data_IF_170645591198
#
_entry.id   IF_170645591198
#
_cell.length_a   1.000
_cell.length_b   1.000
_cell.length_c   1.000
_cell.angle_alpha   90.00
_cell.angle_beta   90.00
_cell.angle_gamma   90.00
#
_symmetry.space_group_name_H-M   'P 1'
#
loop_
_entity.id
_entity.type
_entity.pdbx_description
1 polymer ?
#
# COMPACT_ATOMS: atom_id res chain seq x y z
N UNK A 1 9.13 17.75 8.16
CA UNK A 1 10.02 16.51 7.62
C UNK A 1 9.31 16.28 6.23
N UNK A 2 10.12 16.53 4.82
CA UNK A 2 9.40 15.78 4.12
C UNK A 2 9.42 14.15 3.78
N UNK A 3 7.92 13.88 3.04
CA UNK A 3 8.08 12.40 2.80
C UNK A 3 7.82 12.61 1.59
N UNK A 4 7.52 11.34 0.87
CA UNK A 4 7.43 11.31 -0.34
C UNK A 4 5.77 10.12 -0.38
N UNK A 5 4.76 10.94 -0.75
CA UNK A 5 3.70 10.76 -0.91
C UNK A 5 3.15 10.06 -2.46
N UNK A 6 2.46 8.83 -2.19
CA UNK A 6 1.50 9.23 -3.57
C UNK A 6 0.44 10.36 -3.79
N UNK A 7 0.28 10.41 -5.23
CA UNK A 7 -0.93 11.45 -5.54
C UNK A 7 -2.44 11.43 -5.02
N UNK A 8 -3.01 11.82 -4.54
CA UNK A 8 -4.13 11.76 -4.04
C UNK A 8 -5.18 12.06 -5.50
N UNK A 9 -5.93 10.53 -5.84
CA UNK A 9 -6.70 10.60 -6.96
C UNK A 9 -8.26 10.78 -6.30
N UNK A 10 -8.50 10.32 -5.27
CA UNK A 10 -10.15 10.61 -4.50
C UNK A 10 -10.45 11.76 -3.54
N UNK A 11 -11.01 12.95 -3.78
CA UNK A 11 -10.90 13.49 -2.30
C UNK A 11 -12.06 13.17 -1.62
N UNK A 12 -12.28 13.82 -0.23
CA UNK A 12 -13.09 13.67 0.59
C UNK A 12 -14.71 13.84 0.14
N UNK A 13 -15.26 14.57 -0.69
CA UNK A 13 -16.58 14.17 -1.29
C UNK A 13 -16.68 12.85 -2.06
N UNK A 14 -15.88 12.53 -2.75
CA UNK A 14 -15.62 11.22 -3.75
C UNK A 14 -15.61 9.74 -3.13
N UNK A 15 -14.87 10.23 -2.05
CA UNK A 15 -14.34 9.23 -0.91
C UNK A 15 -16.01 9.23 -0.02
N UNK A 16 -16.67 9.91 -0.02
CA UNK A 16 -18.23 9.87 1.01
C UNK A 16 -19.05 9.46 -0.15
N UNK A 17 -18.88 9.98 -1.28
CA UNK A 17 -20.04 9.62 -1.78
C UNK A 17 -19.82 7.77 -2.87
N UNK A 18 -18.44 7.38 -2.27
CA UNK A 18 -18.43 5.65 -2.39
C UNK A 18 -19.21 5.15 -1.52
N UNK A 19 -19.38 4.93 -0.02
CA UNK A 19 -19.81 4.37 0.56
C UNK A 19 -21.58 5.04 0.25
N UNK A 20 -22.19 5.99 0.82
CA UNK A 20 -23.28 6.48 -0.13
C UNK A 20 -23.35 5.71 -1.54
N UNK A 21 -23.38 5.56 -2.30
CA UNK A 21 -23.40 4.48 -3.19
C UNK A 21 -23.17 2.88 -3.05
N UNK A 22 -22.93 2.37 -2.41
CA UNK A 22 -22.88 0.90 -1.38
C UNK A 22 -23.87 1.13 -0.34
N UNK A 23 -24.35 2.01 0.63
CA UNK A 23 -25.49 1.88 1.60
C UNK A 23 -25.67 3.41 1.70
N UNK A 24 -27.10 3.50 0.51
CA UNK A 24 -27.61 4.92 0.49
C UNK A 24 -28.26 5.38 1.95
N UNK A 25 -28.76 4.39 2.48
CA UNK A 25 -29.00 4.98 4.32
C UNK A 25 -27.77 5.07 5.23
N UNK A 26 -26.52 4.58 4.96
CA UNK A 26 -25.69 5.19 5.86
C UNK A 26 -25.19 6.70 5.47
N UNK A 27 -24.79 7.12 6.86
CA UNK A 27 -24.68 8.51 7.05
C UNK A 27 -22.94 8.95 7.28
N UNK A 28 -21.98 8.24 6.80
CA UNK A 28 -20.17 8.32 7.11
C UNK A 28 -20.35 9.93 6.33
N UNK A 29 -19.29 10.50 6.65
CA UNK A 29 -18.01 11.59 5.59
C UNK A 29 -16.99 11.59 6.94
N UNK A 30 -16.22 12.11 5.37
CA UNK A 30 -14.85 12.37 5.49
C UNK A 30 -14.37 12.81 6.48
N UNK A 31 -13.19 12.49 7.67
CA UNK A 31 -13.35 13.44 8.53
C UNK A 31 -11.97 13.96 8.28
N UNK A 32 -11.01 12.65 8.39
CA UNK A 32 -9.19 12.96 8.83
C UNK A 32 -8.73 11.56 7.40
N UNK A 33 -8.10 12.42 6.77
CA UNK A 33 -6.38 12.02 5.92
C UNK A 33 -5.71 11.86 6.62
N UNK A 34 -4.89 10.29 6.55
CA UNK A 34 -3.96 9.64 6.72
C UNK A 34 -3.32 9.21 5.60
N UNK A 35 -1.99 9.15 6.38
CA UNK A 35 -0.78 9.11 5.12
C UNK A 35 -0.49 7.58 5.78
N UNK A 36 -0.47 6.65 5.31
CA UNK A 36 0.05 4.83 5.57
C UNK A 36 1.34 4.58 4.82
N UNK A 37 2.06 4.22 6.17
CA UNK A 37 3.72 3.96 5.22
C UNK A 37 3.77 2.50 4.51
N UNK A 38 4.46 3.01 3.67
CA UNK A 38 4.80 1.46 3.18
C UNK A 38 6.40 1.77 2.01
N UNK A 39 6.87 0.24 2.10
CA UNK A 39 8.12 0.30 1.20
C UNK A 39 7.64 -0.16 -0.17
N UNK A 40 8.25 0.16 -1.24
CA UNK A 40 8.64 -0.50 -2.39
C UNK A 40 9.74 -0.97 -2.79
N UNK A 41 9.63 -2.23 -3.14
CA UNK A 41 10.89 -2.49 -3.76
C UNK A 41 10.68 -3.63 -5.13
N UNK A 42 11.74 -3.24 -6.50
CA UNK A 42 11.96 -3.78 -7.59
C UNK A 42 12.94 -4.64 -7.44
N UNK A 43 12.89 -5.69 -8.11
CA UNK A 43 14.03 -6.76 -8.33
C UNK A 43 14.39 -6.94 -9.59
N UNK A 44 15.36 -6.77 -10.37
CA UNK A 44 15.82 -8.12 -11.59
C UNK A 44 15.72 -9.16 -10.52
N UNK A 45 15.35 -10.49 -11.97
CA UNK A 45 14.84 -11.92 -11.84
C UNK A 45 15.74 -12.03 -12.90
N UNK A 46 17.15 -13.14 -12.73
CA UNK A 46 17.48 -13.81 -13.73
C UNK A 46 17.67 -15.32 -13.29
N UNK A 47 16.81 -16.11 -14.32
CA UNK A 47 17.12 -17.75 -14.05
C UNK A 47 17.67 -18.22 -15.27
N UNK A 48 19.06 -19.23 -14.41
CA UNK A 48 19.97 -19.93 -15.36
C UNK A 48 19.58 -20.83 -15.83
N UNK A 49 19.43 -21.77 -16.72
CA UNK A 49 18.51 -22.56 -17.68
C UNK A 49 18.58 -22.99 -19.49
N UNK A 50 18.19 -23.86 -19.94
CA UNK A 50 17.90 -23.80 -21.23
C UNK A 50 17.66 -22.96 -21.90
N UNK A 51 16.57 -22.25 -21.06
CA UNK A 51 15.31 -20.95 -21.70
C UNK A 51 16.18 -20.20 -20.37
N UNK A 52 17.07 -19.09 -20.83
CA UNK A 52 17.45 -18.31 -19.61
C UNK A 52 15.75 -17.16 -19.22
N UNK A 53 15.74 -17.06 -18.42
CA UNK A 53 14.47 -15.98 -17.93
C UNK A 53 15.40 -14.36 -17.32
N UNK A 54 15.21 -13.52 -17.75
CA UNK A 54 15.33 -12.37 -17.41
C UNK A 54 14.00 -11.24 -17.62
N UNK A 55 13.29 -10.98 -15.62
CA UNK A 55 12.55 -10.24 -15.54
C UNK A 55 12.64 -9.39 -15.03
N UNK A 56 11.52 -8.61 -14.31
CA UNK A 56 11.36 -7.50 -13.04
C UNK A 56 10.32 -8.31 -11.89
N UNK A 57 10.41 -8.32 -10.84
CA UNK A 57 9.16 -8.34 -10.16
C UNK A 57 9.35 -6.77 -9.07
N UNK A 58 7.93 -6.47 -9.14
CA UNK A 58 7.76 -5.67 -8.04
C UNK A 58 7.08 -5.94 -6.58
N UNK A 59 7.48 -5.17 -5.64
CA UNK A 59 6.45 -5.66 -4.18
C UNK A 59 6.43 -3.96 -4.10
N UNK A 60 4.81 -4.04 -2.67
CA UNK A 60 5.28 -3.29 -1.97
C UNK A 60 4.82 -4.14 -0.69
N UNK A 61 5.36 -3.67 0.49
CA UNK A 61 5.16 -3.83 2.00
C UNK A 61 4.86 -2.93 2.59
N UNK A 62 3.90 -3.57 3.20
CA UNK A 62 3.24 -2.61 4.08
C UNK A 62 3.62 -2.51 5.57
N UNK A 63 4.21 -1.08 5.78
CA UNK A 63 5.12 -0.65 6.72
C UNK A 63 4.86 -0.90 8.24
N UNK A 64 3.32 -1.16 8.77
CA UNK A 64 2.90 -1.24 10.23
C UNK A 64 2.89 -3.21 10.06
N UNK A 65 1.90 -3.07 9.09
CA UNK A 65 2.00 -5.47 9.30
C UNK A 65 3.19 -6.20 9.01
N UNK A 66 3.76 -5.53 7.73
CA UNK A 66 4.69 -6.53 6.97
C UNK A 66 4.13 -7.34 5.72
N UNK A 67 2.70 -7.14 5.52
CA UNK A 67 1.79 -7.82 4.39
C UNK A 67 2.68 -7.35 2.98
N UNK A 68 2.88 -8.18 2.02
CA UNK A 68 3.25 -7.87 0.95
C UNK A 68 2.36 -7.90 -0.04
N UNK A 69 2.81 -7.63 -0.90
CA UNK A 69 1.43 -7.47 -2.68
C UNK A 69 2.67 -7.40 -3.78
N UNK A 70 1.86 -7.72 -4.66
CA UNK A 70 2.75 -7.66 -6.02
C UNK A 70 2.36 -6.30 -6.23
N UNK A 71 3.37 -5.59 -7.06
CA UNK A 71 3.15 -4.00 -7.56
C UNK A 71 3.56 -4.41 -9.71
N UNK A 72 2.67 -3.90 -10.13
CA UNK A 72 2.81 -4.18 -11.63
C UNK A 72 3.58 -3.02 -11.90
N UNK A 73 3.65 -1.62 -11.56
CA UNK A 73 4.11 -0.21 -11.96
C UNK A 73 4.77 0.41 -10.42
N UNK A 74 5.84 1.02 -10.72
CA UNK A 74 6.30 2.05 -9.75
C UNK A 74 5.29 3.21 -9.12
N UNK A 75 4.91 3.74 -8.21
CA UNK A 75 3.74 4.68 -7.77
C UNK A 75 4.29 5.99 -8.39
N UNK A 76 3.50 6.75 -8.76
CA UNK A 76 3.40 8.18 -8.80
C UNK A 76 3.81 8.76 -7.55
N UNK A 77 4.85 9.35 -7.46
CA UNK A 77 5.30 9.99 -5.55
C UNK A 77 5.56 11.48 -6.25
N UNK A 78 5.35 11.87 -4.85
CA UNK A 78 5.76 13.26 -4.95
C UNK A 78 6.08 13.82 -3.31
N UNK A 79 7.20 14.79 -2.96
CA UNK A 79 7.64 14.91 -2.02
C UNK A 79 6.18 16.11 -1.39
N UNK A 80 6.19 15.76 0.05
CA UNK A 80 4.89 16.51 0.50
C UNK A 80 5.79 17.09 2.10
N UNK A 81 5.35 18.56 2.91
CA UNK A 81 5.61 18.88 3.99
C UNK A 81 4.48 18.60 4.71
N UNK A 82 4.51 17.20 5.67
CA UNK A 82 3.65 17.20 6.18
C UNK A 82 3.42 17.16 7.78
N UNK A 83 2.60 17.76 7.92
CA UNK A 83 2.49 17.54 9.91
C UNK A 83 2.23 16.06 10.50
N UNK A 84 3.26 16.05 11.12
CA UNK A 84 4.06 14.42 11.87
C UNK A 84 2.06 13.39 12.24
N UNK A 85 1.25 14.75 12.81
CA UNK A 85 0.37 13.74 13.35
C UNK A 85 -0.78 12.97 12.23
N UNK A 86 -0.34 13.06 10.96
CA UNK A 86 -1.54 12.75 9.84
C UNK A 86 -0.06 11.39 9.11
N UNK A 87 0.77 11.32 9.74
CA UNK A 87 1.76 9.78 9.64
C UNK A 87 1.58 9.07 10.08
N UNK A 88 0.98 7.73 9.75
CA UNK A 88 0.82 7.04 10.99
C UNK A 88 2.63 6.27 10.84
N UNK A 89 3.12 6.17 11.85
CA UNK A 89 4.38 5.61 11.80
C UNK A 89 4.49 4.09 11.77
N UNK A 90 5.57 3.77 11.20
CA UNK A 90 6.72 2.97 10.59
C UNK A 90 6.75 2.21 11.61
N UNK A 91 6.24 0.45 11.92
CA UNK A 91 6.53 -0.45 12.85
C UNK A 91 7.61 -1.66 12.33
N UNK A 92 7.62 -1.48 11.19
CA UNK A 92 9.14 -2.42 10.55
C UNK A 92 10.28 -1.46 10.35
N UNK A 93 11.40 -1.56 10.32
CA UNK A 93 12.63 -0.77 9.67
C UNK A 93 12.47 -1.19 8.44
N UNK A 94 13.03 -0.46 7.38
CA UNK A 94 13.42 -0.59 5.99
C UNK A 94 14.13 -2.15 5.74
N UNK A 95 15.24 -2.50 6.50
CA UNK A 95 16.14 -3.90 6.46
C UNK A 95 15.44 -4.66 6.36
N UNK A 96 13.95 -4.73 7.67
CA UNK A 96 13.26 -5.78 7.84
C UNK A 96 12.16 -5.87 6.56
N UNK A 97 11.80 -4.87 6.42
CA UNK A 97 11.07 -5.02 5.15
C UNK A 97 11.49 -5.55 3.60
N UNK A 98 12.71 -5.32 3.85
CA UNK A 98 13.49 -5.86 3.02
C UNK A 98 13.68 -7.26 2.64
N UNK A 99 14.01 -7.93 3.85
CA UNK A 99 13.97 -9.29 4.13
C UNK A 99 12.56 -10.02 3.55
N UNK A 100 11.82 -9.29 4.59
CA UNK A 100 10.27 -9.70 3.75
C UNK A 100 9.94 -9.77 2.54
N UNK A 101 10.21 -8.77 1.79
CA UNK A 101 9.84 -8.35 0.14
C UNK A 101 10.92 -9.89 -0.67
N UNK A 102 12.50 -10.10 -0.45
CA UNK A 102 12.89 -10.92 -1.02
C UNK A 102 11.74 -11.96 -0.60
N UNK A 103 11.53 -12.67 0.77
CA UNK A 103 10.93 -14.29 0.37
C UNK A 103 9.48 -13.78 -0.07
N UNK A 104 8.78 -12.83 -0.06
CA UNK A 104 7.50 -12.40 -0.63
C UNK A 104 7.63 -12.92 -2.14
N UNK A 105 9.02 -11.97 -2.64
CA UNK A 105 9.28 -12.39 -4.71
C UNK A 105 9.30 -13.48 -4.46
N UNK A 106 9.92 -14.35 -4.03
CA UNK A 106 10.88 -15.73 -3.86
C UNK A 106 9.30 -16.91 -3.73
N UNK A 107 8.58 -16.53 -3.10
CA UNK A 107 7.27 -17.29 -2.80
C UNK A 107 6.19 -17.18 -3.58
N UNK A 108 6.07 -16.13 -4.59
CA UNK A 108 5.26 -15.70 -5.44
C UNK A 108 6.11 -15.81 -6.39
N UNK A 109 6.81 -16.52 -6.93
CA UNK A 109 8.00 -16.81 -8.23
C UNK A 109 7.72 -18.73 -8.15
N UNK A 110 7.60 -18.98 -7.48
CA UNK A 110 7.68 -20.72 -7.13
C UNK A 110 6.45 -21.06 -8.33
N UNK A 111 5.63 -20.14 -8.92
CA UNK A 111 4.47 -20.78 -9.70
C UNK A 111 5.11 -20.40 -10.66
N UNK A 112 6.09 -20.19 -11.33
CA UNK A 112 7.18 -19.94 -12.54
C UNK A 112 7.18 -21.05 -12.77
N UNK A 113 7.26 -22.16 -12.26
CA UNK A 113 7.87 -23.66 -12.51
C UNK A 113 9.25 -23.99 -12.68
N UNK A 114 10.61 -22.82 -11.87
CA UNK A 114 11.73 -22.33 -12.29
C UNK A 114 12.33 -23.87 -11.31
N UNK A 115 12.97 -24.43 -11.76
CA UNK A 115 13.42 -25.91 -11.11
C UNK A 115 15.19 -25.27 -10.89
N UNK A 116 15.43 -24.29 -10.98
CA UNK A 116 16.64 -23.40 -10.81
C UNK A 116 16.33 -22.64 -9.87
N UNK A 117 17.25 -22.07 -8.74
CA UNK A 117 17.16 -20.82 -7.94
C UNK A 117 17.17 -19.47 -8.44
N UNK A 118 16.14 -18.79 -8.83
CA UNK A 118 16.67 -17.30 -9.37
C UNK A 118 17.11 -16.85 -8.35
N UNK A 119 18.18 -15.66 -9.51
CA UNK A 119 19.29 -14.90 -8.67
C UNK A 119 18.14 -13.56 -8.55
N UNK A 120 18.11 -12.90 -7.32
CA UNK A 120 17.53 -11.82 -7.28
C UNK A 120 18.56 -10.45 -7.15
N UNK A 121 18.08 -9.77 -8.48
CA UNK A 121 19.15 -8.19 -7.33
C UNK A 121 18.18 -7.24 -7.77
N UNK A 122 18.34 -6.36 -6.11
CA UNK A 122 17.44 -5.17 -5.52
C UNK A 122 18.02 -4.17 -6.96
N UNK A 123 16.80 -3.73 -7.75
CA UNK A 123 17.01 -2.33 -8.76
C UNK A 123 16.76 -1.05 -7.77
N UNK A 124 15.53 -0.89 -7.00
CA UNK A 124 14.82 0.11 -6.36
C UNK A 124 14.14 -0.28 -5.24
N UNK A 125 14.47 0.60 -4.28
CA UNK A 125 13.78 0.90 -3.09
C UNK A 125 13.35 2.39 -2.60
N UNK A 126 11.77 2.51 -2.23
CA UNK A 126 11.65 3.69 -1.47
C UNK A 126 10.75 3.37 -0.43
N UNK A 127 10.60 4.57 0.56
CA UNK A 127 9.68 4.63 1.15
C UNK A 127 8.87 5.48 0.86
N UNK A 128 7.54 5.09 1.03
CA UNK A 128 6.42 6.12 0.99
C UNK A 128 4.98 5.95 1.53
N UNK A 129 4.23 7.51 1.43
CA UNK A 129 2.78 6.75 2.25
C UNK A 129 1.86 6.81 0.82
N UNK A 130 0.90 6.08 1.37
CA UNK A 130 -0.01 6.26 0.58
C UNK A 130 -0.97 6.90 1.16
N UNK A 131 -2.09 7.78 1.09
CA UNK A 131 -3.44 8.64 1.26
C UNK A 131 -4.50 7.60 1.44
N UNK A 132 -4.84 8.00 2.68
CA UNK A 132 -6.69 7.21 3.16
C UNK A 132 -7.21 8.24 3.91
N UNK A 133 -8.78 8.14 3.30
CA UNK A 133 -9.56 8.88 4.09
C UNK A 133 -9.87 7.83 4.88
N UNK A 134 -10.42 8.35 6.52
CA UNK A 134 -11.48 8.01 7.84
C UNK A 134 -12.73 8.77 7.67
N UNK A 135 -13.42 7.38 7.10
CA UNK A 135 -15.16 7.94 7.45
C UNK A 135 -15.36 7.67 8.64
N UNK A 136 -16.31 8.60 9.59
CA UNK A 136 -17.09 8.05 10.24
C UNK A 136 -18.28 8.72 10.66
N UNK A 137 -19.49 7.40 10.87
CA UNK A 137 -20.61 7.96 10.96
C UNK A 137 -21.52 8.70 11.69
N UNK A 138 -21.77 10.09 11.22
CA UNK A 138 -22.45 11.23 11.83
C UNK A 138 -23.69 10.43 12.80
N UNK A 139 -24.27 9.91 12.62
CA UNK A 139 -26.07 9.89 12.78
C UNK A 139 -26.18 8.76 14.26
N UNK A 140 -24.94 8.09 14.35
CA UNK A 140 -24.79 6.89 15.39
C UNK A 140 -23.61 6.83 15.87
N UNK A 141 -23.19 7.42 16.91
CA UNK A 141 -22.15 7.86 17.96
C UNK A 141 -21.57 6.47 18.50
N UNK A 142 -22.56 5.43 18.57
CA UNK A 142 -22.04 4.01 18.75
C UNK A 142 -22.65 3.14 18.00
N UNK A 143 -21.43 2.39 17.74
CA UNK A 143 -22.60 0.93 17.10
C UNK A 143 -21.88 1.32 15.53
N UNK A 144 -21.39 1.63 14.54
CA UNK A 144 -20.50 2.20 13.31
C UNK A 144 -19.66 1.94 13.41
N UNK A 145 -18.31 0.88 12.82
CA UNK A 145 -17.30 0.88 12.82
C UNK A 145 -16.63 2.22 12.19
N UNK A 146 -16.01 2.55 12.20
CA UNK A 146 -15.06 3.64 10.89
C UNK A 146 -14.66 2.85 9.46
N UNK A 147 -14.94 3.73 8.60
CA UNK A 147 -14.35 3.23 7.55
C UNK A 147 -13.01 3.91 6.68
N UNK A 148 -12.28 3.14 6.13
CA UNK A 148 -11.37 3.33 5.75
C UNK A 148 -11.30 3.65 4.22
N UNK A 149 -10.74 4.58 3.39
CA UNK A 149 -11.12 4.21 2.03
C UNK A 149 -9.70 4.62 1.41
N UNK A 150 -8.92 4.23 0.46
CA UNK A 150 -7.73 4.42 0.00
C UNK A 150 -8.04 5.35 -1.35
N UNK A 151 -7.37 6.52 -1.14
CA UNK A 151 -7.55 7.93 -1.85
C UNK A 151 -7.14 7.48 -2.98
N UNK A 152 -6.35 6.55 -3.26
CA UNK A 152 -5.73 6.32 -4.57
C UNK A 152 -6.68 5.36 -5.16
N UNK A 153 -7.63 4.46 -4.71
CA UNK A 153 -8.15 3.04 -5.35
C UNK A 153 -9.65 3.27 -5.63
N UNK A 154 -10.01 4.13 -4.36
CA UNK A 154 -11.74 3.92 -4.40
C UNK A 154 -11.65 3.04 -3.48
N UNK A 155 -11.39 1.66 -3.11
CA UNK A 155 -11.26 0.52 -2.28
C UNK A 155 -11.52 0.85 -0.68
N UNK A 156 -12.84 0.52 -0.04
CA UNK A 156 -12.74 0.91 1.27
C UNK A 156 -12.67 -0.78 2.23
N UNK A 157 -12.48 -0.43 3.16
CA UNK A 157 -12.67 -1.43 4.38
C UNK A 157 -12.90 -0.74 5.98
N UNK A 158 -13.56 -1.60 6.99
CA UNK A 158 -13.86 -1.31 7.96
C UNK A 158 -13.10 -1.48 8.63
N UNK A 159 -12.81 -0.45 9.52
CA UNK A 159 -11.77 -0.41 11.05
C UNK A 159 -12.53 -0.86 12.26
N UNK A 160 -11.77 -1.98 11.91
CA UNK A 160 -12.56 -2.88 13.33
C UNK A 160 -11.79 -2.30 14.60
N UNK A 161 -11.96 -1.08 15.67
CA UNK A 161 -10.74 -1.10 16.56
C UNK A 161 -11.16 -1.67 18.10
#
# INVERSE_FOLDING_TARGET
MSVLVQDLEFNDIEATSMIHAVDSSAHYEADTLIYYPYYFFEYEIKVRGLLPIQGKIACIIDAVSGIGALADQFPALKPIDTLNETLIPTKISKEEACRIAIKFVQHSSIKLKIFTPPHFSLLRSVAFYRPYWILHEKKHKDGYPSIMVDAITGKFHTLHI
#
